data_IF_900841035076
#
_entry.id   IF_900841035076
#
_cell.length_a   1.000
_cell.length_b   1.000
_cell.length_c   1.000
_cell.angle_alpha   90.00
_cell.angle_beta   90.00
_cell.angle_gamma   90.00
#
_symmetry.space_group_name_H-M   'P 1'
#
loop_
_entity.id
_entity.type
_entity.pdbx_description
1 polymer ?
#
# COMPACT_ATOMS: atom_id res chain seq x y z
N UNK A 1 4.72 -22.99 7.09
CA UNK A 1 4.60 -22.44 8.29
C UNK A 1 4.13 -20.88 7.84
N UNK A 2 3.21 -20.90 7.90
CA UNK A 2 2.32 -19.27 7.82
C UNK A 2 2.33 -18.60 8.90
N UNK A 3 2.58 -16.90 9.10
CA UNK A 3 1.97 -16.28 10.08
C UNK A 3 1.01 -14.97 9.50
N UNK A 4 -0.15 -14.84 10.03
CA UNK A 4 -1.08 -14.12 9.80
C UNK A 4 -1.27 -12.84 10.93
N UNK A 5 -1.39 -11.59 10.68
CA UNK A 5 -1.63 -10.53 11.51
C UNK A 5 -2.62 -9.47 10.70
N UNK A 6 -2.53 -8.17 11.16
CA UNK A 6 -2.71 -7.06 11.13
C UNK A 6 -4.17 -7.36 10.80
N UNK A 7 -4.12 -7.35 8.92
CA UNK A 7 -6.21 -7.32 8.26
C UNK A 7 -7.06 -9.04 9.55
N UNK A 8 -5.89 -9.94 9.90
CA UNK A 8 -6.56 -10.64 10.34
C UNK A 8 -7.76 -10.05 11.77
N UNK A 9 -6.75 -9.11 12.51
CA UNK A 9 -7.95 -8.69 13.48
C UNK A 9 -8.52 -7.21 13.16
N UNK A 10 -8.34 -7.03 12.11
CA UNK A 10 -8.84 -5.58 11.60
C UNK A 10 -8.67 -4.76 12.70
N UNK A 11 -7.73 -4.34 12.69
CA UNK A 11 -8.10 -3.04 14.15
C UNK A 11 -7.44 -3.93 15.64
N UNK A 12 -7.68 -4.97 15.30
CA UNK A 12 -7.42 -5.45 16.88
C UNK A 12 -6.42 -6.08 17.15
N UNK A 13 -5.47 -6.50 18.08
CA UNK A 13 -4.65 -7.55 18.17
C UNK A 13 -4.75 -8.57 18.47
N UNK A 14 -4.51 -9.44 17.21
CA UNK A 14 -3.71 -11.04 16.80
C UNK A 14 -3.35 -11.16 16.28
N UNK A 15 -2.35 -12.44 16.21
CA UNK A 15 -1.64 -13.36 15.09
C UNK A 15 -2.13 -14.58 14.90
N UNK A 16 -1.94 -15.13 14.05
CA UNK A 16 -1.85 -16.53 13.91
C UNK A 16 -1.04 -17.39 13.78
N UNK A 17 -0.48 -18.41 13.79
CA UNK A 17 0.54 -19.03 12.89
C UNK A 17 0.36 -20.35 12.79
N UNK A 18 0.11 -20.50 11.65
CA UNK A 18 -0.37 -21.98 10.88
C UNK A 18 1.10 -23.12 10.47
N UNK A 19 0.78 -24.19 10.31
CA UNK A 19 1.75 -25.07 9.74
C UNK A 19 1.27 -26.49 10.09
N UNK A 20 2.56 -27.08 9.07
CA UNK A 20 2.34 -28.68 9.27
C UNK A 20 2.40 -29.39 10.65
N UNK A 21 1.84 -30.62 11.25
CA UNK A 21 1.87 -30.78 12.69
C UNK A 21 3.83 -31.00 13.23
N UNK A 22 4.41 -31.65 12.16
CA UNK A 22 6.05 -31.98 12.51
C UNK A 22 6.83 -30.35 12.83
N UNK A 23 6.53 -29.52 12.03
CA UNK A 23 6.66 -27.55 12.61
C UNK A 23 5.87 -27.76 13.56
N UNK A 24 4.83 -27.34 13.68
CA UNK A 24 4.27 -27.08 14.79
C UNK A 24 4.34 -27.17 16.53
N UNK A 25 4.75 -28.91 16.72
CA UNK A 25 5.20 -29.64 17.42
C UNK A 25 6.25 -29.31 18.14
N UNK A 26 7.32 -28.21 17.13
CA UNK A 26 8.40 -27.61 17.94
C UNK A 26 8.02 -26.46 18.91
N UNK A 27 6.93 -26.20 18.48
CA UNK A 27 6.33 -25.13 19.40
C UNK A 27 6.44 -25.65 20.69
N UNK A 28 6.00 -26.94 21.11
CA UNK A 28 5.61 -27.46 22.34
C UNK A 28 7.16 -27.32 23.41
N UNK A 29 8.23 -27.45 23.08
CA UNK A 29 9.35 -27.42 23.76
C UNK A 29 10.77 -25.63 23.57
N UNK A 30 9.48 -24.56 23.07
CA UNK A 30 9.75 -23.45 23.44
C UNK A 30 8.55 -22.45 24.11
N UNK A 31 9.53 -21.11 24.85
CA UNK A 31 8.52 -20.27 25.34
C UNK A 31 8.01 -20.05 24.44
N UNK A 32 6.76 -20.05 24.65
CA UNK A 32 5.69 -18.72 23.76
C UNK A 32 4.53 -17.87 25.06
N UNK A 33 4.81 -17.06 24.81
CA UNK A 33 4.02 -16.16 25.86
C UNK A 33 3.60 -14.87 25.24
N UNK A 34 2.56 -14.42 25.92
CA UNK A 34 1.94 -13.00 25.26
C UNK A 34 1.21 -12.37 26.26
N UNK A 35 0.95 -11.16 26.65
CA UNK A 35 0.19 -10.57 27.28
C UNK A 35 -1.13 -10.51 26.92
N UNK A 36 -1.80 -10.66 25.94
CA UNK A 36 -3.33 -11.31 25.53
C UNK A 36 -3.47 -12.56 25.48
N UNK A 37 -3.01 -13.16 25.98
CA UNK A 37 -3.04 -14.68 26.40
C UNK A 37 -4.30 -15.13 26.55
N UNK A 38 -5.07 -14.60 27.24
CA UNK A 38 -6.68 -15.02 27.66
C UNK A 38 -7.96 -13.83 26.82
N UNK A 39 -7.40 -12.98 26.56
CA UNK A 39 -8.56 -11.71 25.80
C UNK A 39 -8.90 -12.14 24.77
N UNK A 40 -10.34 -12.36 25.01
CA UNK A 40 -11.16 -12.35 23.59
C UNK A 40 -11.29 -11.76 22.42
N UNK A 41 -11.48 -10.70 22.89
CA UNK A 41 -11.84 -9.67 21.59
C UNK A 41 -10.94 -9.58 20.40
N UNK A 42 -9.52 -9.91 20.20
CA UNK A 42 -8.96 -10.20 19.14
C UNK A 42 -9.32 -11.62 18.28
N UNK A 43 -9.75 -12.43 19.14
CA UNK A 43 -10.43 -14.00 18.24
C UNK A 43 -11.44 -13.22 17.94
N UNK A 44 -12.59 -13.16 18.61
CA UNK A 44 -14.05 -12.25 17.89
C UNK A 44 -13.51 -11.78 17.14
N UNK A 45 -12.75 -10.40 16.85
CA UNK A 45 -12.18 -9.74 15.43
C UNK A 45 -11.83 -10.47 14.69
N UNK A 46 -11.26 -11.32 15.10
CA UNK A 46 -10.57 -12.27 13.32
C UNK A 46 -11.59 -13.03 12.75
N UNK A 47 -12.97 -13.75 13.43
CA UNK A 47 -13.14 -15.09 13.24
C UNK A 47 -14.28 -14.13 12.75
N UNK A 48 -15.35 -12.92 12.82
CA UNK A 48 -15.99 -12.06 12.30
C UNK A 48 -14.82 -11.43 10.88
N UNK A 49 -13.78 -11.05 11.04
CA UNK A 49 -12.77 -10.75 9.62
C UNK A 49 -13.22 -11.82 8.80
N UNK A 50 -12.98 -12.69 8.75
CA UNK A 50 -13.10 -13.90 8.32
C UNK A 50 -14.15 -14.19 7.63
N UNK A 51 -15.37 -14.66 8.22
CA UNK A 51 -16.63 -14.49 8.04
C UNK A 51 -17.21 -13.25 6.81
N UNK A 52 -16.90 -12.60 7.22
CA UNK A 52 -17.26 -11.19 6.33
C UNK A 52 -16.19 -11.25 5.23
N UNK A 53 -14.61 -11.48 5.04
CA UNK A 53 -14.21 -11.70 3.78
C UNK A 53 -15.03 -13.07 2.89
N UNK A 54 -15.46 -14.07 3.61
CA UNK A 54 -15.92 -15.02 2.73
C UNK A 54 -16.81 -14.66 2.39
N UNK A 55 -18.52 -14.20 3.12
CA UNK A 55 -19.67 -13.86 2.44
C UNK A 55 -19.25 -12.44 1.29
N UNK A 56 -18.27 -11.83 0.85
CA UNK A 56 -18.30 -10.75 0.56
C UNK A 56 -17.04 -11.10 -0.28
N UNK A 57 -17.05 -12.09 -0.37
CA UNK A 57 -15.32 -12.80 -1.27
C UNK A 57 -14.93 -11.48 -1.37
N UNK A 58 -14.40 -10.95 -0.32
CA UNK A 58 -13.20 -9.83 -0.44
C UNK A 58 -11.95 -9.36 -1.53
N UNK A 59 -11.09 -11.04 -1.29
CA UNK A 59 -10.06 -10.74 -2.04
C UNK A 59 -10.35 -10.51 -2.90
N UNK A 60 -11.65 -11.09 -4.16
CA UNK A 60 -11.80 -10.90 -5.42
C UNK A 60 -11.71 -8.94 -6.00
N UNK A 61 -12.52 -8.60 -5.14
CA UNK A 61 -12.97 -7.41 -5.05
C UNK A 61 -11.73 -6.25 -4.72
N UNK A 62 -10.95 -6.67 -3.83
CA UNK A 62 -9.08 -6.11 -3.73
C UNK A 62 -8.41 -6.60 -4.58
N UNK A 63 -8.23 -7.66 -5.30
CA UNK A 63 -7.50 -8.05 -6.64
C UNK A 63 -8.07 -7.27 -8.06
N UNK A 64 -9.51 -7.00 -8.22
CA UNK A 64 -9.72 -6.49 -9.04
C UNK A 64 -9.31 -5.27 -9.32
N UNK A 65 -9.54 -4.12 -8.26
CA UNK A 65 -9.32 -2.75 -7.81
C UNK A 65 -7.73 -2.49 -7.95
N UNK A 66 -7.35 -3.66 -7.46
CA UNK A 66 -5.29 -3.39 -7.57
C UNK A 66 -5.05 -3.42 -8.67
N UNK A 67 -5.72 -4.75 -9.49
CA UNK A 67 -5.32 -4.52 -10.87
C UNK A 67 -5.35 -3.26 -11.52
N UNK A 68 -6.75 -2.67 -11.25
CA UNK A 68 -6.97 -1.77 -11.93
C UNK A 68 -6.26 0.17 -11.95
N UNK A 69 -5.75 -0.30 -10.43
CA UNK A 69 -5.27 0.63 -9.94
C UNK A 69 -3.88 0.89 -11.13
N UNK A 70 -3.02 -0.79 -10.72
CA UNK A 70 -2.14 -0.54 -11.61
C UNK A 70 -2.05 -0.71 -12.94
N UNK A 71 -2.59 -1.40 -13.74
CA UNK A 71 -3.11 -0.34 -14.71
C UNK A 71 -3.10 0.79 -15.26
N UNK A 72 -3.56 1.83 -14.51
CA UNK A 72 -4.03 2.92 -14.65
C UNK A 72 -2.78 3.54 -13.96
N UNK A 73 -1.80 3.28 -13.44
CA UNK A 73 -0.53 3.73 -13.57
C UNK A 73 -0.02 3.95 -14.50
N UNK A 74 0.74 2.36 -14.95
CA UNK A 74 0.76 2.54 -16.49
C UNK A 74 0.29 3.07 -17.48
N UNK A 75 -0.91 3.34 -17.77
CA UNK A 75 -1.53 4.14 -18.53
C UNK A 75 -1.32 5.70 -18.47
N UNK A 76 -0.98 6.26 -17.27
CA UNK A 76 -0.83 7.70 -17.27
C UNK A 76 0.95 7.64 -17.41
N UNK A 77 1.28 6.23 -16.76
CA UNK A 77 3.33 6.78 -17.68
C UNK A 77 3.10 6.73 -19.05
N UNK A 78 2.46 5.97 -20.05
CA UNK A 78 2.05 6.27 -21.47
C UNK A 78 1.96 7.26 -21.33
N UNK A 79 1.02 7.93 -21.26
CA UNK A 79 0.47 9.00 -21.75
C UNK A 79 1.63 10.13 -21.96
N UNK A 80 2.28 10.00 -20.08
CA UNK A 80 2.97 11.32 -20.30
C UNK A 80 4.27 11.06 -20.58
N UNK A 81 4.49 9.80 -21.20
CA UNK A 81 5.95 8.94 -21.64
C UNK A 81 6.91 8.84 -20.55
N UNK A 82 6.27 9.01 -19.22
CA UNK A 82 7.04 8.36 -18.03
C UNK A 82 7.41 6.85 -18.15
N UNK A 83 8.91 6.32 -17.68
CA UNK A 83 9.08 4.84 -17.63
C UNK A 83 8.32 4.42 -16.38
N UNK A 84 7.39 4.09 -16.43
CA UNK A 84 6.42 3.58 -15.00
C UNK A 84 6.93 2.12 -14.96
N UNK A 85 6.96 1.55 -13.73
CA UNK A 85 6.73 0.05 -13.34
C UNK A 85 5.77 -0.08 -12.57
N UNK A 86 5.30 -1.34 -12.11
CA UNK A 86 4.29 -1.82 -11.07
C UNK A 86 5.06 -3.31 -10.65
N UNK A 87 4.48 -3.56 -9.13
CA UNK A 87 5.36 -4.31 -8.24
C UNK A 87 4.54 -4.35 -6.96
N UNK A 88 4.28 -5.44 -6.48
CA UNK A 88 3.84 -6.05 -5.57
C UNK A 88 2.41 -6.86 -5.85
N UNK A 89 1.92 -7.01 -4.96
CA UNK A 89 0.83 -7.90 -5.05
C UNK A 89 -0.68 -6.99 -5.48
N UNK A 90 -1.48 -7.15 -6.27
CA UNK A 90 -3.06 -6.77 -6.41
C UNK A 90 -3.53 -5.86 -4.95
N UNK A 91 -3.29 -6.84 -3.80
CA UNK A 91 -3.47 -6.54 -2.40
C UNK A 91 -2.66 -5.32 -2.05
N UNK A 92 -1.12 -4.89 -2.17
CA UNK A 92 -0.90 -4.11 -1.91
C UNK A 92 0.36 -3.82 -3.04
N UNK A 93 -0.32 -3.14 -4.30
CA UNK A 93 0.75 -2.63 -5.51
C UNK A 93 1.27 -1.37 -5.05
N UNK A 94 2.42 -1.16 -6.05
CA UNK A 94 3.15 -0.28 -6.04
C UNK A 94 3.79 0.83 -7.55
N UNK A 95 4.13 1.60 -7.97
CA UNK A 95 4.62 1.99 -8.59
C UNK A 95 5.93 2.84 -8.35
N UNK A 96 7.03 2.65 -9.52
CA UNK A 96 8.21 3.61 -9.95
C UNK A 96 8.13 4.36 -10.70
N UNK A 97 8.99 5.61 -11.39
CA UNK A 97 8.97 6.08 -12.25
C UNK A 97 10.29 6.10 -12.35
N UNK A 98 11.32 4.97 -13.38
CA UNK A 98 12.59 5.05 -13.78
C UNK A 98 13.04 6.66 -13.90
N UNK A 99 13.97 7.05 -12.97
CA UNK A 99 14.75 8.03 -13.08
C UNK A 99 15.59 8.20 -11.65
N UNK A 100 16.60 9.23 -12.03
CA UNK A 100 17.09 9.50 -11.01
C UNK A 100 16.74 10.25 -10.22
N UNK A 101 15.55 10.98 -10.50
CA UNK A 101 15.22 11.91 -9.56
C UNK A 101 13.62 11.56 -9.09
N UNK A 102 13.45 10.39 -9.04
CA UNK A 102 12.39 9.78 -8.37
C UNK A 102 12.52 9.96 -7.07
N UNK A 103 13.11 9.88 -6.21
CA UNK A 103 12.52 10.78 -4.85
C UNK A 103 12.01 11.80 -4.63
N UNK A 104 12.74 12.47 -5.86
CA UNK A 104 12.16 14.16 -5.77
C UNK A 104 10.47 13.81 -6.31
N UNK A 105 10.12 12.98 -7.21
CA UNK A 105 9.25 12.54 -7.50
C UNK A 105 7.76 12.37 -6.69
N UNK A 106 8.57 11.31 -6.20
CA UNK A 106 7.58 10.74 -4.92
C UNK A 106 7.47 11.45 -3.84
N UNK A 107 8.44 12.32 -3.60
CA UNK A 107 8.31 13.98 -2.74
C UNK A 107 6.98 14.89 -3.23
N UNK A 108 7.28 15.13 -4.67
CA UNK A 108 6.32 15.59 -5.21
C UNK A 108 4.86 15.21 -5.26
N UNK A 109 4.35 13.98 -5.78
CA UNK A 109 3.16 13.30 -5.40
C UNK A 109 2.58 12.99 -3.78
N UNK A 110 3.27 12.98 -2.97
CA UNK A 110 3.30 13.01 -1.53
C UNK A 110 2.29 14.49 -1.33
N UNK A 111 3.87 15.56 -1.23
CA UNK A 111 3.13 16.70 -1.30
C UNK A 111 1.83 17.34 -1.99
N UNK A 112 1.25 16.62 -3.47
CA UNK A 112 0.10 17.73 -4.24
C UNK A 112 -1.04 16.95 -3.70
N UNK A 113 -0.67 15.66 -3.33
CA UNK A 113 -2.07 14.96 -2.93
C UNK A 113 -2.41 15.27 -1.69
N UNK A 114 -1.44 15.02 -0.71
CA UNK A 114 -1.88 15.84 0.29
C UNK A 114 -2.50 17.46 0.18
N UNK A 115 -2.23 17.79 -0.28
CA UNK A 115 -2.88 19.54 -0.66
C UNK A 115 -4.42 19.12 -1.09
N UNK A 116 -4.84 17.92 -1.89
CA UNK A 116 -5.94 17.27 -2.61
C UNK A 116 -6.71 17.06 -1.19
N UNK A 117 -6.19 16.60 -0.40
CA UNK A 117 -6.71 15.90 1.05
C UNK A 117 -6.85 14.49 0.48
N UNK A 118 -5.64 13.99 0.18
CA UNK A 118 -5.60 11.99 -0.13
C UNK A 118 -3.56 12.02 0.60
N UNK A 119 -4.02 10.90 1.57
CA UNK A 119 -2.63 10.86 1.97
C UNK A 119 -1.98 9.79 0.94
N UNK A 120 -1.48 9.61 -0.27
CA UNK A 120 -0.85 9.19 -1.10
C UNK A 120 0.52 8.73 -0.94
N UNK A 121 1.23 8.02 -1.71
CA UNK A 121 2.94 8.01 -1.96
C UNK A 121 2.42 7.06 -3.03
N UNK A 122 3.51 6.36 -3.22
CA UNK A 122 4.54 5.41 -4.57
C UNK A 122 3.22 4.27 -4.19
N UNK A 123 2.53 3.63 -3.16
CA UNK A 123 1.70 2.52 -3.15
C UNK A 123 0.73 2.33 -2.58
N UNK A 124 -0.54 1.34 -3.01
CA UNK A 124 -1.89 1.47 -2.04
C UNK A 124 -1.92 0.19 -1.58
N UNK A 125 -2.46 0.00 -0.31
CA UNK A 125 -3.18 -0.72 0.25
C UNK A 125 -4.58 -1.19 0.24
N UNK A 126 -4.78 -1.94 -0.59
CA UNK A 126 -5.97 -1.89 -1.15
C UNK A 126 -7.08 -2.39 -0.18
N UNK A 127 -8.25 -2.00 -0.35
CA UNK A 127 -9.61 -2.16 0.97
C UNK A 127 -10.77 -2.62 -0.22
N UNK A 128 -11.62 -3.24 0.62
CA UNK A 128 -13.44 -3.45 0.05
C UNK A 128 -13.50 -1.86 -0.07
N UNK A 129 -13.56 -0.28 0.71
CA UNK A 129 -13.59 0.52 0.45
C UNK A 129 -13.19 1.63 -0.34
N UNK A 130 -11.97 0.96 -1.13
CA UNK A 130 -11.57 1.66 -2.40
C UNK A 130 -12.71 1.31 -3.50
N UNK A 131 -14.00 2.26 -3.58
CA UNK A 131 -14.73 2.20 -4.19
C UNK A 131 -14.43 2.98 -5.62
N UNK A 132 -15.16 2.51 -6.70
CA UNK A 132 -14.54 3.23 -7.73
C UNK A 132 -14.51 4.60 -7.79
N UNK A 133 -15.47 5.15 -7.18
CA UNK A 133 -15.65 6.61 -6.95
C UNK A 133 -14.13 7.11 -6.81
N UNK A 134 -13.75 6.77 -5.77
CA UNK A 134 -12.47 6.97 -4.81
C UNK A 134 -11.63 7.01 -5.47
N UNK A 135 -11.29 5.72 -6.53
CA UNK A 135 -10.69 5.46 -7.44
C UNK A 135 -9.89 6.05 -8.54
N UNK A 136 -11.00 6.75 -8.94
CA UNK A 136 -11.10 7.81 -9.71
C UNK A 136 -11.26 8.76 -10.00
N UNK A 137 -11.54 9.60 -8.45
CA UNK A 137 -10.98 10.48 -7.97
C UNK A 137 -9.48 10.58 -7.41
N UNK A 138 -8.68 9.91 -6.83
CA UNK A 138 -7.46 9.55 -6.54
C UNK A 138 -6.90 9.91 -8.51
N UNK A 139 -6.80 9.33 -9.19
CA UNK A 139 -6.81 9.33 -10.64
C UNK A 139 -6.58 10.75 -11.00
N UNK A 140 -7.67 11.05 -10.87
CA UNK A 140 -8.10 12.69 -11.40
C UNK A 140 -7.08 13.62 -10.25
N UNK A 141 -6.99 13.51 -9.40
CA UNK A 141 -5.63 14.65 -8.54
C UNK A 141 -4.21 14.14 -8.94
N UNK A 142 -4.36 12.60 -9.35
CA UNK A 142 -2.84 12.43 -9.59
C UNK A 142 -2.43 13.13 -10.89
N UNK A 143 -2.98 12.88 -12.22
CA UNK A 143 -2.78 13.04 -13.43
C UNK A 143 -2.27 14.17 -13.59
N UNK A 144 -2.66 15.50 -12.88
CA UNK A 144 -1.46 16.74 -13.15
C UNK A 144 -0.24 16.51 -12.23
N UNK A 145 -0.26 15.78 -11.93
CA UNK A 145 1.32 15.85 -11.02
C UNK A 145 2.31 14.91 -11.83
N UNK A 146 2.01 13.77 -12.96
CA UNK A 146 2.47 13.14 -13.70
C UNK A 146 2.76 14.49 -14.71
N UNK A 147 2.21 15.05 -15.40
CA UNK A 147 2.34 16.26 -16.01
C UNK A 147 3.31 16.79 -15.54
N UNK A 148 3.45 17.47 -14.82
CA UNK A 148 4.34 18.28 -14.20
C UNK A 148 5.54 17.37 -14.17
N UNK A 149 5.70 16.20 -13.72
CA UNK A 149 7.14 15.39 -13.74
C UNK A 149 7.28 14.92 -15.38
N UNK A 150 6.43 15.04 -16.12
CA UNK A 150 6.61 14.67 -17.96
C UNK A 150 7.67 16.58 -18.02
N UNK A 151 6.95 17.57 -17.57
CA UNK A 151 7.72 18.74 -17.92
C UNK A 151 9.21 18.92 -17.02
N UNK A 152 9.53 18.31 -15.63
CA UNK A 152 10.35 18.00 -15.04
C UNK A 152 11.54 16.97 -16.01
N UNK A 153 11.07 15.74 -16.58
CA UNK A 153 11.89 15.28 -17.46
C UNK A 153 12.16 16.29 -18.37
N UNK A 154 11.94 16.95 -18.99
CA UNK A 154 11.94 17.67 -20.02
C UNK A 154 12.92 19.23 -20.15
N UNK A 155 13.24 18.65 -18.77
CA UNK A 155 14.42 20.64 -17.99
C UNK A 155 13.84 21.00 -17.09
N UNK A 156 12.40 20.74 -16.87
CA UNK A 156 11.89 22.13 -15.75
C UNK A 156 12.66 21.64 -14.25
N UNK A 157 13.04 22.20 -13.77
CA UNK A 157 13.56 21.97 -11.99
C UNK A 157 12.76 21.69 -11.31
N UNK A 158 12.82 20.65 -10.75
CA UNK A 158 12.14 20.02 -9.74
C UNK A 158 11.67 20.37 -8.70
N UNK A 159 13.03 21.05 -8.24
CA UNK A 159 13.32 21.68 -7.07
C UNK A 159 12.70 22.79 -6.49
N UNK A 160 12.08 24.04 -7.98
CA UNK A 160 10.84 24.56 -7.74
C UNK A 160 9.65 24.18 -7.47
N UNK A 161 9.08 23.20 -6.99
CA UNK A 161 8.21 22.16 -6.76
C UNK A 161 8.30 21.81 -5.82
N UNK A 162 9.13 22.04 -5.09
CA UNK A 162 9.01 21.14 -3.82
C UNK A 162 8.98 22.55 -2.30
N UNK A 163 8.32 21.97 -2.02
CA UNK A 163 8.24 22.99 -0.37
C UNK A 163 8.96 22.45 0.51
N UNK A 164 9.55 21.23 0.83
CA UNK A 164 10.21 20.91 1.52
C UNK A 164 11.80 19.57 1.10
N UNK A 165 11.91 19.48 2.05
CA UNK A 165 13.07 18.24 2.07
C UNK A 165 12.59 17.22 0.82
N UNK A 166 13.56 16.50 0.22
CA UNK A 166 13.21 14.99 -0.71
C UNK A 166 12.80 14.78 0.60
N UNK A 167 12.43 13.39 0.46
CA UNK A 167 12.42 12.06 0.92
C UNK A 167 13.51 11.26 1.39
N UNK A 168 13.74 10.47 2.19
CA UNK A 168 14.67 9.58 2.43
C UNK A 168 14.26 8.14 2.11
N UNK A 169 15.47 7.24 1.37
CA UNK A 169 14.83 5.82 1.25
C UNK A 169 15.43 5.04 2.68
N UNK A 170 14.65 3.87 2.94
CA UNK A 170 15.27 3.33 3.84
C UNK A 170 14.75 3.36 5.74
N UNK A 171 14.85 2.93 6.51
CA UNK A 171 14.76 3.43 7.92
C UNK A 171 15.77 4.03 8.43
N UNK A 172 15.47 5.37 9.00
CA UNK A 172 16.65 6.17 9.71
C UNK A 172 15.91 6.43 10.95
N UNK A 173 16.87 6.88 11.77
CA UNK A 173 16.69 7.73 13.07
C UNK A 173 16.52 8.74 12.18
N UNK A 174 15.09 9.99 13.03
CA UNK A 174 15.38 11.28 12.54
C UNK A 174 16.44 12.44 13.62
N UNK A 175 17.50 11.85 13.98
CA UNK A 175 18.21 12.29 15.06
C UNK A 175 19.24 12.94 14.48
#
# INVERSE_FOLDING_TARGET
MAIFGKALGNGYAITALIGRREIMEAAQSTFISSTFWTERIGSVAALKTLEIMERDKSWETITNTGNNISKSWLNLGNKYKLDVSVSGLPALTGFNIHSDDWLKYKTLITQEMLKKGILATDSVYVCIEHKYRIVEDYFEKLEPIFEQIERCENGFPIDQLLDGSVCHVGFKRLN
#
